data_IF_199980834525
#
_entry.id   IF_199980834525
#
_cell.length_a   1.000
_cell.length_b   1.000
_cell.length_c   1.000
_cell.angle_alpha   90.00
_cell.angle_beta   90.00
_cell.angle_gamma   90.00
#
_symmetry.space_group_name_H-M   'P 1'
#
loop_
_entity.id
_entity.type
_entity.pdbx_description
1 polymer ?
#
# COMPACT_ATOMS: atom_id res chain seq x y z
N UNK A 1 -13.38 -19.20 -11.17
CA UNK A 1 -12.42 -18.40 -11.81
C UNK A 1 -10.97 -18.76 -11.33
N UNK A 2 -10.23 -18.82 -12.58
CA UNK A 2 -8.74 -19.45 -12.55
C UNK A 2 -7.57 -18.86 -10.91
N UNK A 3 -7.13 -19.91 -10.82
CA UNK A 3 -6.51 -19.63 -9.64
C UNK A 3 -5.57 -18.24 -9.74
N UNK A 4 -4.89 -18.43 -10.99
CA UNK A 4 -4.29 -16.81 -11.30
C UNK A 4 -5.18 -15.65 -11.54
N UNK A 5 -6.17 -15.67 -11.55
CA UNK A 5 -7.02 -14.56 -11.39
C UNK A 5 -7.76 -14.03 -10.19
N UNK A 6 -7.72 -15.37 -9.43
CA UNK A 6 -8.02 -15.05 -7.75
C UNK A 6 -6.80 -14.48 -7.16
N UNK A 7 -5.79 -14.97 -7.48
CA UNK A 7 -4.43 -14.48 -7.17
C UNK A 7 -4.28 -12.94 -7.63
N UNK A 8 -4.29 -12.33 -8.63
CA UNK A 8 -3.94 -11.10 -9.13
C UNK A 8 -5.42 -10.15 -8.32
N UNK A 9 -6.17 -10.15 -7.88
CA UNK A 9 -7.26 -9.74 -7.22
C UNK A 9 -7.21 -9.71 -6.32
N UNK A 10 -7.02 -10.86 -5.51
CA UNK A 10 -6.61 -11.03 -3.94
C UNK A 10 -5.14 -9.74 -3.53
N UNK A 11 -3.98 -10.10 -4.27
CA UNK A 11 -3.07 -8.81 -4.28
C UNK A 11 -3.33 -7.41 -4.40
N UNK A 12 -4.17 -7.06 -5.76
CA UNK A 12 -4.54 -5.62 -5.42
C UNK A 12 -5.67 -5.28 -4.45
N UNK A 13 -6.10 -6.19 -4.14
CA UNK A 13 -7.44 -6.20 -2.94
C UNK A 13 -6.12 -5.49 -1.51
N UNK A 14 -5.94 -6.91 -1.39
CA UNK A 14 -4.69 -6.84 -0.02
C UNK A 14 -4.20 -5.17 -0.18
N UNK A 15 -3.26 -4.68 -1.05
CA UNK A 15 -2.77 -3.99 -1.29
C UNK A 15 -3.82 -2.46 -1.15
N UNK A 16 -4.81 -2.47 -1.66
CA UNK A 16 -6.00 -1.22 -2.15
C UNK A 16 -6.18 -0.86 -0.31
N UNK A 17 -6.29 -2.01 0.46
CA UNK A 17 -6.70 -2.06 1.79
C UNK A 17 -5.58 -1.50 2.48
N UNK A 18 -4.53 -2.18 2.33
CA UNK A 18 -3.17 -1.30 3.09
C UNK A 18 -2.92 -0.05 2.67
N UNK A 19 -3.68 0.57 1.48
CA UNK A 19 -3.58 1.53 1.14
C UNK A 19 -4.29 2.74 1.98
N UNK A 20 -5.66 2.50 2.35
CA UNK A 20 -6.92 2.79 2.82
C UNK A 20 -6.37 3.15 4.01
N UNK A 21 -5.25 2.45 4.89
CA UNK A 21 -4.97 3.18 6.42
C UNK A 21 -4.36 4.14 6.30
N UNK A 22 -4.52 5.48 7.31
CA UNK A 22 -3.32 6.52 7.25
C UNK A 22 -2.34 6.27 7.63
N UNK A 23 -1.52 6.41 6.48
CA UNK A 23 -0.35 6.65 6.65
C UNK A 23 0.90 7.59 6.20
N UNK A 24 2.60 8.08 5.71
CA UNK A 24 3.19 9.11 5.59
C UNK A 24 2.32 9.25 4.05
N UNK A 25 2.22 8.31 3.47
CA UNK A 25 1.52 8.53 1.86
C UNK A 25 0.58 9.13 1.94
N UNK A 26 -0.54 8.73 2.60
CA UNK A 26 -1.81 9.44 2.56
C UNK A 26 -1.70 10.53 3.49
N UNK A 27 -1.14 11.50 4.46
CA UNK A 27 -0.86 12.43 4.84
C UNK A 27 -0.43 13.42 4.33
N UNK A 28 0.90 12.92 3.08
CA UNK A 28 1.08 14.15 2.41
C UNK A 28 0.38 14.14 1.01
N UNK A 29 -0.46 13.69 0.51
CA UNK A 29 -1.42 13.78 -0.38
C UNK A 29 -2.58 14.69 0.26
N UNK A 30 -3.12 14.33 1.34
CA UNK A 30 -3.76 15.07 2.13
C UNK A 30 -3.79 16.41 2.14
N UNK A 31 -1.88 16.64 3.12
CA UNK A 31 -1.74 18.00 3.08
C UNK A 31 -1.56 18.85 1.86
N UNK A 32 -1.59 17.98 0.72
CA UNK A 32 -0.74 18.79 -0.76
C UNK A 32 -2.20 19.28 -1.13
N UNK A 33 -2.95 18.68 -0.88
CA UNK A 33 -4.74 18.85 -1.61
C UNK A 33 -5.39 20.04 -0.46
N UNK A 34 -4.81 19.99 0.81
CA UNK A 34 -5.77 21.38 1.82
C UNK A 34 -4.66 22.50 1.32
N UNK A 35 -3.09 22.29 1.05
CA UNK A 35 -2.39 23.77 1.32
C UNK A 35 -1.33 23.89 0.39
N UNK A 36 -1.97 23.38 -0.62
CA UNK A 36 -1.69 23.36 -2.00
C UNK A 36 -2.42 23.83 -2.90
N UNK A 37 -3.06 22.77 -3.52
CA UNK A 37 -4.33 22.92 -4.16
C UNK A 37 -4.67 21.16 -4.71
N UNK A 38 -5.89 20.85 -4.69
CA UNK A 38 -6.46 19.56 -5.51
C UNK A 38 -5.51 18.94 -6.51
N UNK A 39 -5.22 19.62 -7.78
CA UNK A 39 -4.51 19.41 -8.91
C UNK A 39 -2.75 19.18 -8.37
N UNK A 40 -2.10 19.80 -7.27
CA UNK A 40 -1.15 19.29 -6.54
C UNK A 40 -1.35 17.81 -5.56
N UNK A 41 -2.31 17.96 -5.39
CA UNK A 41 -2.64 16.94 -4.37
C UNK A 41 -3.14 15.43 -5.14
N UNK A 42 -3.45 15.45 -6.81
CA UNK A 42 -3.56 14.18 -7.42
C UNK A 42 -2.65 14.11 -8.42
N UNK A 43 -1.32 15.72 -8.58
CA UNK A 43 0.08 15.13 -8.96
C UNK A 43 0.64 14.61 -7.96
N UNK A 44 0.61 14.60 -6.78
CA UNK A 44 1.56 13.99 -5.65
C UNK A 44 1.04 12.09 -5.51
N UNK A 45 -0.43 12.27 -5.60
CA UNK A 45 -1.40 10.93 -6.08
C UNK A 45 -0.83 9.80 -7.43
N UNK A 46 -0.48 10.57 -8.53
CA UNK A 46 0.02 9.62 -9.67
C UNK A 46 1.57 9.52 -9.11
N UNK A 47 2.41 10.29 -8.38
CA UNK A 47 3.69 9.87 -7.71
C UNK A 47 3.81 8.76 -7.01
N UNK A 48 2.55 8.97 -6.33
CA UNK A 48 2.50 7.11 -5.09
C UNK A 48 2.05 6.26 -6.29
N UNK A 49 1.03 6.55 -7.24
CA UNK A 49 1.15 5.00 -7.85
C UNK A 49 2.48 4.67 -8.68
N UNK A 50 2.83 5.55 -9.65
CA UNK A 50 4.85 5.87 -10.15
C UNK A 50 5.35 4.69 -8.77
N UNK A 51 5.79 5.33 -7.41
CA UNK A 51 6.52 4.68 -6.75
C UNK A 51 5.63 3.35 -6.23
N UNK A 52 4.47 3.06 -6.16
CA UNK A 52 3.66 1.83 -6.41
C UNK A 52 4.51 0.38 -7.51
N UNK A 53 4.22 1.18 -8.14
CA UNK A 53 4.92 0.33 -9.66
C UNK A 53 6.22 0.02 -9.25
N UNK A 54 7.08 0.90 -8.75
CA UNK A 54 8.71 0.63 -8.55
C UNK A 54 8.88 -0.82 -7.77
N UNK A 55 7.79 -0.52 -6.37
CA UNK A 55 7.63 -1.85 -5.75
C UNK A 55 7.21 -2.74 -5.80
N UNK A 56 6.33 -2.84 -6.58
CA UNK A 56 5.70 -4.06 -7.42
C UNK A 56 6.71 -4.80 -8.48
N UNK A 57 7.26 -3.74 -9.10
CA UNK A 57 8.41 -4.32 -9.95
C UNK A 57 9.57 -4.96 -8.76
N UNK A 58 10.15 -4.32 -8.48
CA UNK A 58 11.09 -4.61 -7.52
C UNK A 58 10.49 -6.34 -6.34
N UNK A 59 9.73 -6.37 -5.94
CA UNK A 59 8.69 -7.43 -5.17
C UNK A 59 8.65 -8.63 -6.75
N UNK A 60 8.64 -8.52 -7.14
CA UNK A 60 8.15 -9.03 -8.31
C UNK A 60 9.57 -9.90 -9.02
N UNK A 61 10.53 -9.70 -8.92
CA UNK A 61 12.06 -9.69 -9.62
C UNK A 61 13.01 -10.41 -8.80
N UNK A 62 12.60 -9.88 -7.24
CA UNK A 62 12.76 -10.06 -5.84
C UNK A 62 12.36 -11.70 -5.75
N UNK A 63 11.26 -11.78 -5.23
CA UNK A 63 10.69 -12.95 -5.28
C UNK A 63 11.03 -13.97 -6.20
N UNK A 64 11.39 -13.54 -7.61
CA UNK A 64 11.57 -14.83 -8.64
C UNK A 64 12.99 -14.84 -8.55
N UNK A 65 13.75 -13.96 -8.05
CA UNK A 65 15.04 -14.40 -7.51
C UNK A 65 15.32 -15.84 -6.44
N UNK A 66 14.46 -14.91 -5.48
CA UNK A 66 14.79 -15.72 -4.23
C UNK A 66 14.18 -17.38 -4.63
N UNK A 67 13.09 -17.37 -5.06
CA UNK A 67 12.33 -18.90 -5.23
C UNK A 67 13.21 -19.53 -6.22
N UNK A 68 14.38 -19.14 -7.19
CA UNK A 68 15.28 -19.58 -7.58
C UNK A 68 16.45 -20.61 -6.96
N UNK A 69 17.18 -19.10 -6.44
CA UNK A 69 18.38 -19.57 -5.57
C UNK A 69 18.81 -19.66 -4.64
N UNK A 70 17.71 -19.55 -3.62
CA UNK A 70 17.53 -19.81 -1.75
C UNK A 70 16.30 -20.09 -1.66
N UNK A 71 15.80 -20.97 -1.34
CA UNK A 71 14.95 -21.47 -1.31
C UNK A 71 14.55 -21.39 0.49
N UNK A 72 15.40 -21.25 1.60
CA UNK A 72 15.34 -20.61 2.86
C UNK A 72 15.36 -19.28 2.94
N UNK A 73 15.46 -18.67 2.16
CA UNK A 73 15.60 -17.35 2.07
C UNK A 73 14.23 -16.82 2.16
N UNK A 74 13.44 -17.18 1.08
CA UNK A 74 11.84 -17.28 1.06
C UNK A 74 11.21 -17.76 1.94
N UNK A 75 11.85 -18.59 2.79
CA UNK A 75 10.79 -18.78 4.47
C UNK A 75 10.96 -17.65 5.10
N UNK A 76 12.28 -17.27 5.07
CA UNK A 76 12.73 -16.09 6.07
C UNK A 76 12.08 -15.13 5.89
N UNK A 77 12.00 -14.64 4.14
CA UNK A 77 10.78 -13.89 3.87
C UNK A 77 9.51 -13.90 4.00
N UNK A 78 8.82 -14.64 4.40
CA UNK A 78 7.13 -15.11 4.71
C UNK A 78 7.12 -15.20 6.31
N UNK A 79 8.40 -15.62 7.08
CA UNK A 79 8.23 -15.53 8.34
C UNK A 79 8.37 -14.01 8.47
N UNK A 80 9.13 -13.24 8.40
CA UNK A 80 9.78 -11.97 8.38
C UNK A 80 8.77 -11.02 8.11
N UNK A 81 7.89 -11.77 7.10
CA UNK A 81 6.84 -10.27 6.32
C UNK A 81 5.90 -10.53 7.21
N UNK A 82 5.54 -11.72 7.50
CA UNK A 82 4.23 -12.10 8.10
C UNK A 82 3.93 -11.87 9.25
N UNK A 83 5.34 -11.84 10.38
CA UNK A 83 5.29 -11.11 11.56
C UNK A 83 5.34 -9.72 11.30
N UNK A 84 5.67 -8.92 10.50
CA UNK A 84 5.76 -7.44 10.26
C UNK A 84 4.14 -7.13 9.59
N UNK A 85 3.26 -7.86 8.96
CA UNK A 85 2.42 -7.59 8.96
C UNK A 85 1.00 -7.52 10.19
N UNK A 86 1.43 -9.35 10.95
CA UNK A 86 0.70 -8.53 12.00
C UNK A 86 1.17 -7.33 13.40
N UNK A 87 2.61 -7.18 13.14
CA UNK A 87 2.41 -6.12 14.09
C UNK A 87 2.19 -4.97 13.42
N UNK A 88 1.86 -4.54 12.29
CA UNK A 88 1.65 -3.72 11.49
C UNK A 88 -0.13 -3.41 11.45
N UNK A 89 -0.85 -4.68 11.40
CA UNK A 89 -2.03 -4.89 12.21
C UNK A 89 -2.20 -4.16 13.42
N UNK A 90 -1.56 -4.73 14.26
CA UNK A 90 -1.46 -4.05 15.72
C UNK A 90 -1.36 -3.00 16.34
N UNK A 91 -0.44 -2.36 14.88
CA UNK A 91 -0.44 -0.50 15.15
C UNK A 91 -1.42 0.17 14.83
N UNK A 92 -2.25 -0.30 13.42
CA UNK A 92 -3.18 0.52 12.95
C UNK A 92 -4.19 0.26 14.07
N UNK A 93 -5.05 -1.01 14.48
CA UNK A 93 -5.82 -1.25 15.37
C UNK A 93 -5.93 -0.30 16.43
N UNK A 94 -4.70 0.18 17.21
CA UNK A 94 -4.00 0.66 18.36
C UNK A 94 -4.18 1.76 18.09
N UNK A 95 -3.74 2.40 17.04
CA UNK A 95 -4.29 3.91 15.76
C UNK A 95 -5.31 4.15 15.91
N UNK A 96 -6.04 3.09 15.73
CA UNK A 96 -7.64 3.62 15.35
C UNK A 96 -8.37 4.89 15.48
N UNK A 97 -8.27 4.68 16.95
CA UNK A 97 -9.10 5.96 17.80
C UNK A 97 -8.29 7.44 17.41
N UNK A 98 -7.12 7.43 17.22
CA UNK A 98 -6.76 8.60 16.94
C UNK A 98 -6.83 9.46 15.95
N UNK A 99 -6.57 10.59 16.28
CA UNK A 99 -6.94 11.57 14.62
C UNK A 99 -6.01 11.94 14.23
N UNK A 100 -6.22 11.84 12.71
CA UNK A 100 -5.28 12.23 11.59
C UNK A 100 -4.72 13.54 11.64
N UNK A 101 -3.54 13.74 12.41
CA UNK A 101 -3.25 14.67 12.45
C UNK A 101 -2.75 15.41 10.91
N UNK A 102 -3.23 16.01 10.47
CA UNK A 102 -2.98 16.39 9.06
C UNK A 102 -2.38 18.18 9.70
N UNK A 103 -0.74 18.51 9.55
CA UNK A 103 -0.19 19.27 10.21
C UNK A 103 -0.58 20.67 9.44
N UNK A 104 -1.48 21.80 10.16
CA UNK A 104 -1.70 23.06 9.25
C UNK A 104 -0.49 23.67 9.33
N UNK A 105 -0.18 24.31 8.04
CA UNK A 105 0.93 25.17 7.69
C UNK A 105 0.75 25.37 6.57
N UNK A 106 1.26 26.60 5.96
CA UNK A 106 1.10 26.98 4.74
C UNK A 106 2.12 26.35 4.07
N UNK A 107 1.83 25.11 3.17
CA UNK A 107 2.70 24.71 2.13
C UNK A 107 3.22 25.81 1.21
N UNK A 108 4.80 25.61 0.92
CA UNK A 108 5.17 27.09 -0.09
C UNK A 108 4.37 26.38 -1.14
N UNK A 109 3.95 27.17 -2.11
CA UNK A 109 3.23 27.21 -3.84
C UNK A 109 4.56 26.04 -4.48
N UNK A 110 3.68 24.90 -4.41
CA UNK A 110 4.67 23.98 -5.46
C UNK A 110 3.93 23.74 -6.57
N UNK A 111 5.01 23.82 -7.55
CA UNK A 111 4.14 23.39 -8.98
C UNK A 111 4.01 22.19 -9.08
N UNK A 112 2.63 21.50 -9.91
CA UNK A 112 2.26 20.25 -10.26
C UNK A 112 3.82 19.15 -10.22
N UNK A 113 4.80 19.47 -11.04
CA UNK A 113 5.75 18.17 -11.30
C UNK A 113 6.65 18.36 -10.00
N UNK A 114 6.73 19.33 -8.99
CA UNK A 114 6.98 19.14 -7.64
C UNK A 114 6.40 18.56 -7.10
N UNK A 115 5.18 18.33 -6.60
CA UNK A 115 4.15 17.74 -6.01
C UNK A 115 4.13 15.95 -6.30
N UNK A 116 4.31 15.95 -7.99
CA UNK A 116 4.68 14.50 -8.00
C UNK A 116 5.78 14.05 -7.94
N UNK A 117 6.99 14.72 -8.05
CA UNK A 117 8.26 14.21 -7.52
C UNK A 117 8.24 14.00 -5.84
N UNK A 118 7.89 14.77 -5.07
CA UNK A 118 7.08 14.55 -3.44
C UNK A 118 6.54 13.08 -3.35
N UNK A 119 5.45 13.00 -4.66
CA UNK A 119 4.65 11.94 -3.75
C UNK A 119 5.67 10.66 -4.32
N UNK A 120 6.40 10.42 -5.27
CA UNK A 120 7.02 9.40 -6.01
C UNK A 120 8.31 9.38 -4.85
N UNK A 121 8.96 10.08 -4.55
CA UNK A 121 9.79 10.02 -3.35
C UNK A 121 9.40 9.58 -2.20
N UNK A 122 8.62 10.26 -1.64
CA UNK A 122 7.42 9.59 -0.12
C UNK A 122 7.26 7.73 -0.61
N UNK A 123 6.86 7.77 -1.35
CA UNK A 123 6.61 6.31 -1.43
C UNK A 123 7.51 5.09 -1.45
N UNK A 124 8.26 5.41 -2.52
CA UNK A 124 9.73 4.96 -2.16
C UNK A 124 10.33 4.72 -1.26
N UNK A 125 10.56 6.21 -0.62
CA UNK A 125 10.97 5.76 0.50
C UNK A 125 10.55 5.81 2.16
N UNK A 126 9.02 5.16 2.01
CA UNK A 126 8.32 4.37 2.74
C UNK A 126 8.80 3.05 3.24
N UNK A 127 9.14 2.63 4.40
CA UNK A 127 9.57 1.01 4.77
C UNK A 127 8.12 0.11 4.93
N UNK A 128 6.71 0.99 5.33
CA UNK A 128 5.96 0.80 5.43
C UNK A 128 5.64 -0.34 3.81
N UNK A 129 5.50 0.82 2.53
CA UNK A 129 5.38 0.58 1.84
C UNK A 129 6.16 -0.94 1.14
N UNK A 130 7.47 -0.85 1.64
CA UNK A 130 8.51 -1.94 1.13
C UNK A 130 7.99 -2.92 1.56
N UNK A 131 7.61 -3.31 2.91
CA UNK A 131 7.67 -4.54 3.20
C UNK A 131 5.90 -4.86 3.09
N UNK A 132 5.60 -4.02 3.49
CA UNK A 132 3.76 -4.48 2.76
C UNK A 132 3.44 -5.21 1.44
N UNK A 133 4.30 -4.54 0.24
CA UNK A 133 4.48 -5.47 -1.34
C UNK A 133 5.09 -6.32 -1.14
N UNK A 134 6.56 -6.60 -0.58
CA UNK A 134 6.81 -7.73 -0.21
C UNK A 134 6.16 -9.04 0.12
N UNK A 135 5.77 -8.90 1.51
CA UNK A 135 4.84 -9.30 2.66
C UNK A 135 3.52 -10.30 1.55
N UNK A 136 3.06 -8.99 0.83
CA UNK A 136 1.72 -9.56 0.65
C UNK A 136 2.17 -10.34 -1.34
N UNK A 137 3.27 -10.14 -1.75
CA UNK A 137 3.33 -10.72 -3.00
C UNK A 137 4.11 -12.06 -2.64
N UNK A 138 4.42 -12.28 -1.35
CA UNK A 138 5.39 -13.46 -0.53
C UNK A 138 4.04 -14.77 0.00
N UNK A 139 2.89 -13.86 0.23
CA UNK A 139 1.48 -14.57 0.77
C UNK A 139 0.45 -14.86 -0.45
N UNK A 140 0.48 -13.93 -1.36
CA UNK A 140 -0.98 -13.97 -2.27
C UNK A 140 0.05 -14.74 -3.93
N UNK A 141 0.66 -14.39 -4.15
CA UNK A 141 1.20 -14.75 -5.28
C UNK A 141 1.52 -16.46 -5.25
N UNK A 142 1.22 -17.40 -6.27
CA UNK A 142 1.77 -18.72 -6.48
C UNK A 142 3.18 -18.53 -6.75
N UNK A 143 4.09 -19.56 -6.69
CA UNK A 143 5.68 -19.32 -6.80
C UNK A 143 5.95 -19.81 -8.30
N UNK A 144 5.03 -20.22 -9.37
CA UNK A 144 5.38 -19.99 -10.61
C UNK A 144 3.72 -19.16 -11.01
N UNK A 145 3.98 -17.91 -11.21
CA UNK A 145 2.80 -16.95 -12.07
C UNK A 145 2.39 -16.55 -13.48
N UNK A 146 1.76 -16.90 -14.20
CA UNK A 146 2.16 -16.55 -15.31
C UNK A 146 1.88 -15.32 -15.63
N UNK A 147 3.00 -15.45 -16.79
CA UNK A 147 3.35 -14.01 -17.42
C UNK A 147 2.43 -12.94 -17.45
N UNK A 148 1.33 -13.68 -17.71
CA UNK A 148 0.47 -12.23 -18.07
C UNK A 148 -0.22 -11.36 -16.80
N UNK A 149 0.19 -11.77 -15.54
CA UNK A 149 0.07 -11.51 -13.99
C UNK A 149 1.06 -11.03 -14.24
N UNK A 150 2.04 -11.50 -14.07
CA UNK A 150 3.35 -10.92 -13.88
C UNK A 150 3.34 -8.80 -15.18
N UNK A 151 3.10 -8.90 -15.88
CA UNK A 151 2.68 -7.89 -16.48
C UNK A 151 1.62 -6.82 -16.27
N UNK A 152 0.46 -7.63 -16.01
CA UNK A 152 -0.31 -6.89 -15.66
C UNK A 152 -0.71 -6.24 -13.79
N UNK A 153 0.51 -6.90 -12.95
CA UNK A 153 0.35 -6.34 -11.72
C UNK A 153 0.83 -4.84 -11.88
N UNK A 154 2.07 -4.39 -12.47
CA UNK A 154 2.63 -3.20 -12.13
C UNK A 154 1.52 -1.97 -12.57
N UNK A 155 1.10 -1.86 -13.78
CA UNK A 155 -0.12 -1.42 -13.84
C UNK A 155 -1.33 -1.26 -13.45
N UNK A 156 -2.29 -2.99 -13.11
CA UNK A 156 -2.89 -2.45 -12.01
C UNK A 156 -2.72 -1.83 -10.75
N UNK A 157 -1.70 -2.32 -10.15
CA UNK A 157 -0.86 -1.39 -8.80
C UNK A 157 -0.96 -0.11 -9.28
N UNK A 158 -0.59 0.45 -10.03
CA UNK A 158 -0.44 1.98 -10.76
C UNK A 158 -2.03 2.78 -10.51
N UNK A 159 -2.48 2.06 -11.06
CA UNK A 159 -4.18 2.18 -10.82
C UNK A 159 -5.03 1.87 -9.65
N UNK A 160 -4.56 1.03 -8.86
CA UNK A 160 -4.93 1.29 -7.44
C UNK A 160 -4.76 2.05 -6.78
N UNK A 161 -3.44 2.31 -6.45
CA UNK A 161 -2.76 3.60 -5.89
C UNK A 161 -2.78 4.94 -6.34
N UNK A 162 -2.76 5.08 -7.45
CA UNK A 162 -2.99 6.28 -7.78
C UNK A 162 -4.90 6.91 -7.51
N UNK A 163 -5.67 5.92 -8.33
CA UNK A 163 -6.90 6.03 -7.87
C UNK A 163 -7.53 6.21 -6.38
N UNK A 164 -6.72 5.44 -5.27
CA UNK A 164 -6.86 5.53 -3.88
C UNK A 164 -6.67 7.19 -3.64
N UNK A 165 -4.93 7.31 -3.84
CA UNK A 165 -4.73 8.62 -3.63
C UNK A 165 -5.59 9.44 -4.42
N UNK A 166 -6.10 9.74 -5.84
CA UNK A 166 -6.81 10.63 -5.90
C UNK A 166 -7.78 11.17 -5.37
N UNK A 167 -8.68 9.82 -5.47
CA UNK A 167 -9.70 9.81 -4.00
C UNK A 167 -9.84 10.80 -2.80
N UNK A 168 -8.40 10.70 -2.00
CA UNK A 168 -8.16 11.09 -1.14
C UNK A 168 -7.75 12.59 -1.25
N UNK A 169 -6.83 13.09 -2.43
CA UNK A 169 -7.05 14.42 -2.86
C UNK A 169 -7.96 15.22 -3.01
N UNK A 170 -9.19 14.62 -3.91
CA UNK A 170 -10.59 15.20 -4.12
C UNK A 170 -11.22 15.31 -2.50
N UNK A 171 -11.23 13.90 -1.75
CA UNK A 171 -12.08 14.26 -0.76
C UNK A 171 -11.55 15.58 0.30
N UNK A 172 -10.11 15.35 0.09
CA UNK A 172 -9.29 16.26 1.41
C UNK A 172 -9.36 17.56 1.19
N UNK A 173 -9.67 17.91 -0.24
CA UNK A 173 -9.92 19.23 -1.21
C UNK A 173 -11.16 19.83 -0.63
N UNK A 174 -12.02 19.00 0.12
CA UNK A 174 -13.56 20.04 0.58
C UNK A 174 -14.17 18.94 1.43
N UNK A 175 -14.88 20.23 1.97
CA UNK A 175 -15.17 20.31 4.19
C UNK A 175 -15.89 18.89 4.31
N UNK A 176 -16.81 18.87 3.34
CA UNK A 176 -17.90 17.74 3.76
C UNK A 176 -17.22 16.01 3.81
N UNK A 177 -16.57 15.90 2.49
CA UNK A 177 -16.03 14.21 2.39
C UNK A 177 -14.80 14.50 3.08
N UNK A 178 -14.12 15.02 2.91
CA UNK A 178 -13.07 15.48 4.37
C UNK A 178 -13.56 14.87 5.81
N UNK A 179 -14.62 15.34 6.49
CA UNK A 179 -15.45 15.03 7.56
C UNK A 179 -16.19 13.60 7.61
N UNK A 180 -16.88 12.90 6.70
CA UNK A 180 -17.18 11.87 6.66
C UNK A 180 -15.84 10.86 6.87
N UNK A 181 -14.84 11.14 5.97
CA UNK A 181 -13.75 10.03 6.24
C UNK A 181 -13.48 10.02 7.38
N UNK A 182 -13.06 11.32 7.94
CA UNK A 182 -12.33 11.51 9.64
C UNK A 182 -13.44 10.78 10.78
N UNK A 183 -14.77 10.79 10.66
CA UNK A 183 -15.92 10.17 11.39
C UNK A 183 -15.91 8.59 11.13
N UNK A 184 -15.54 8.34 9.78
CA UNK A 184 -15.14 6.37 9.95
C UNK A 184 -13.70 5.71 9.70
N UNK A 185 -12.87 6.97 10.15
CA UNK A 185 -11.59 6.20 10.30
C UNK A 185 -11.35 5.11 10.90
N UNK A 186 -11.94 5.09 12.52
CA UNK A 186 -11.99 3.98 13.14
C UNK A 186 -12.04 2.94 12.53
N UNK A 187 -13.16 2.54 12.19
CA UNK A 187 -13.66 1.57 10.89
C UNK A 187 -12.92 0.84 10.12
N UNK A 188 -12.65 2.06 9.37
CA UNK A 188 -11.62 1.53 8.06
C UNK A 188 -9.88 0.95 8.54
N UNK A 189 -10.00 1.78 9.97
CA UNK A 189 -8.43 1.15 10.45
C UNK A 189 -8.99 -0.23 10.68
N UNK A 190 -9.79 -0.17 11.35
CA UNK A 190 -10.22 -1.78 12.56
C UNK A 190 -10.09 -3.03 11.61
N UNK A 191 -10.78 -2.38 9.81
CA UNK A 191 -11.24 -3.35 9.23
C UNK A 191 -10.18 -3.63 8.07
N UNK A 192 -8.50 -2.69 7.92
CA UNK A 192 -7.83 -3.11 7.07
C UNK A 192 -7.02 -3.64 8.34
N UNK A 193 -6.96 -3.49 9.21
CA UNK A 193 -6.27 -4.24 10.26
C UNK A 193 -6.25 -5.28 10.31
N UNK A 194 -7.33 -6.10 10.64
CA UNK A 194 -8.29 -7.51 10.66
C UNK A 194 -7.62 -8.54 9.26
N UNK A 195 -7.57 -7.20 8.46
CA UNK A 195 -7.51 -8.40 7.12
C UNK A 195 -5.66 -8.31 6.65
N UNK A 196 -4.99 -6.95 6.94
CA UNK A 196 -3.80 -7.19 7.27
C UNK A 196 -2.74 -8.40 7.79
N UNK A 197 -3.84 -8.41 9.26
CA UNK A 197 -3.44 -9.33 10.55
C UNK A 197 -3.60 -11.01 9.98
N UNK A 198 -5.05 -10.88 9.44
CA UNK A 198 -5.55 -12.69 8.98
C UNK A 198 -4.44 -12.58 8.06
N UNK A 199 -4.03 -12.14 6.93
CA UNK A 199 -2.76 -12.14 5.50
C UNK A 199 -1.34 -12.40 6.81
N UNK A 200 -1.12 -11.85 7.66
CA UNK A 200 0.50 -12.07 8.20
C UNK A 200 0.17 -13.70 8.81
N UNK A 201 -0.77 -13.85 9.50
CA UNK A 201 -1.03 -15.37 10.18
C UNK A 201 -0.67 -16.24 9.13
N UNK A 202 -1.76 -16.00 8.11
CA UNK A 202 -1.67 -17.19 6.82
C UNK A 202 -0.37 -16.92 6.18
N UNK A 203 0.14 -15.95 6.12
CA UNK A 203 1.96 -16.35 5.62
C UNK A 203 2.89 -16.78 6.59
N UNK A 204 3.00 -16.84 8.05
CA UNK A 204 3.32 -17.07 9.18
C UNK A 204 2.83 -18.76 8.77
N UNK A 205 1.46 -19.24 8.80
CA UNK A 205 1.33 -20.94 8.78
C UNK A 205 1.76 -21.72 7.92
N UNK A 206 1.77 -20.58 6.57
CA UNK A 206 1.73 -21.27 5.51
C UNK A 206 3.36 -21.48 5.33
N UNK A 207 4.19 -20.68 5.88
CA UNK A 207 5.57 -21.18 5.96
C UNK A 207 5.83 -22.19 7.26
N UNK A 208 5.14 -22.92 8.20
CA UNK A 208 5.39 -23.42 9.08
C UNK A 208 4.62 -24.79 8.45
N UNK A 209 3.99 -25.42 7.38
CA UNK A 209 3.64 -26.04 6.77
C UNK A 209 5.30 -26.80 6.24
N UNK A 210 5.51 -28.14 6.14
CA UNK A 210 6.14 -29.07 5.87
C UNK A 210 6.29 -29.45 4.26
N UNK A 211 7.30 -28.51 3.38
CA UNK A 211 7.26 -28.94 2.17
C UNK A 211 7.33 -30.35 1.47
#
# INVERSE_FOLDING_TARGET
MDGSVLALLSVLGALAIGAISPGPSFVLVARTSIAVSRAAGVAAAIGMGAGGVVFATLALLGLHALLVQVGWLYLVLKVTGGLYLIHLAVRIWRGAAEPVRVPDGAAKSHGILRSFGIGLATQVSNPKTAIVYASIFAALLPASPPAWVLLSLPPAVFLVETGWYAIVAVAFSAGRPRAAYLRSKAWIDRLAASVIGALGIRLVMDAAKPS
#
